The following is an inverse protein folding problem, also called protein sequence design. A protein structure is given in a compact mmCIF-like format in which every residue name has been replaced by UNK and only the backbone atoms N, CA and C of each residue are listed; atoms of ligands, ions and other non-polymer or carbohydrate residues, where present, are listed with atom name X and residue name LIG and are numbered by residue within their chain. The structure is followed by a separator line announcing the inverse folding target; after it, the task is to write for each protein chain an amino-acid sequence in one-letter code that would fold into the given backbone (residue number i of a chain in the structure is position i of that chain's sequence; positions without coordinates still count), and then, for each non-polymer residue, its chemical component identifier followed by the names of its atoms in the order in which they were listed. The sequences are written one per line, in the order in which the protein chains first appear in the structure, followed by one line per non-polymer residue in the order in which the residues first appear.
data_IF_096999800177
#
_entry.id   IF_096999800177
#
_cell.length_a   1.000
_cell.length_b   1.000
_cell.length_c   1.000
_cell.angle_alpha   90.00
_cell.angle_beta   90.00
_cell.angle_gamma   90.00
#
_symmetry.space_group_name_H-M   'P 1'
#
loop_
_entity.id
_entity.type
_entity.pdbx_description
1 polymer ?
#
# COMPACT_ATOMS: atom_id res chain seq x y z
N UNK A 1 -20.97 3.90 -13.66
CA UNK A 1 -20.84 4.80 -12.88
C UNK A 1 -21.38 4.73 -11.50
N UNK A 2 -20.98 5.28 -11.08
CA UNK A 2 -21.11 5.09 -9.70
C UNK A 2 -20.03 6.18 -8.25
N UNK A 3 -20.40 5.95 -7.26
CA UNK A 3 -20.05 7.05 -6.39
C UNK A 3 -18.86 6.29 -5.30
N UNK A 4 -17.89 6.64 -4.76
CA UNK A 4 -16.89 6.31 -3.52
C UNK A 4 -16.51 7.44 -3.00
N UNK A 5 -16.21 6.93 -1.76
CA UNK A 5 -16.13 7.22 -0.68
C UNK A 5 -14.37 7.40 0.12
N UNK A 6 -13.92 8.29 0.01
CA UNK A 6 -12.37 8.36 0.31
C UNK A 6 -12.03 8.36 1.48
N UNK A 7 -11.71 7.70 2.75
CA UNK A 7 -11.31 7.83 3.39
C UNK A 7 -9.97 8.12 4.09
N UNK A 8 -9.95 9.51 4.13
CA UNK A 8 -8.20 10.13 4.08
C UNK A 8 -7.76 11.13 3.06
N UNK A 9 -7.06 11.86 3.78
CA UNK A 9 -6.77 13.33 2.47
C UNK A 9 -4.86 12.97 2.70
N UNK A 10 -4.01 12.41 2.75
CA UNK A 10 -2.67 12.21 2.69
C UNK A 10 -2.17 12.46 1.49
N UNK A 11 -1.13 11.88 1.22
CA UNK A 11 0.06 11.87 -0.07
C UNK A 11 -0.81 11.08 -1.20
N UNK A 12 -0.79 9.38 -0.29
CA UNK A 12 -1.46 8.10 -1.48
C UNK A 12 -3.06 8.79 -1.76
N UNK A 13 -3.82 9.37 -0.95
CA UNK A 13 -5.35 9.52 -0.99
C UNK A 13 -4.88 10.56 -2.21
N UNK A 14 -4.64 11.54 -2.03
CA UNK A 14 -4.35 13.00 -3.44
C UNK A 14 -4.06 12.21 -4.79
N UNK A 15 -3.17 11.06 -4.43
CA UNK A 15 -2.70 10.47 -5.82
C UNK A 15 -4.49 9.33 -6.33
N UNK A 16 -4.80 8.59 -5.03
CA UNK A 16 -6.36 8.15 -6.10
C UNK A 16 -7.40 8.94 -6.07
N UNK A 17 -7.66 10.07 -5.60
CA UNK A 17 -8.44 11.28 -6.05
C UNK A 17 -8.20 11.60 -6.96
N UNK A 18 -6.91 12.17 -7.42
CA UNK A 18 -6.63 12.70 -8.73
C UNK A 18 -7.09 11.71 -9.87
N UNK A 19 -6.93 10.42 -9.64
CA UNK A 19 -6.84 9.15 -10.52
C UNK A 19 -8.26 8.81 -10.45
N UNK A 20 -9.14 8.85 -9.66
CA UNK A 20 -10.51 8.77 -9.28
C UNK A 20 -11.51 9.83 -10.84
N UNK A 21 -10.36 11.13 -10.44
CA UNK A 21 -11.39 12.85 -11.26
C UNK A 21 -10.56 12.12 -12.73
N UNK A 22 -9.75 11.37 -13.12
CA UNK A 22 -9.09 11.37 -14.28
C UNK A 22 -10.00 10.11 -15.12
N UNK A 23 -11.18 9.27 -14.26
CA UNK A 23 -11.56 8.30 -14.29
C UNK A 23 -13.40 8.75 -14.54
N UNK A 24 -13.68 10.06 -14.84
CA UNK A 24 -15.14 10.28 -14.67
C UNK A 24 -15.93 9.73 -14.90
N UNK A 25 -15.99 8.23 -16.22
CA UNK A 25 -16.97 7.44 -16.66
C UNK A 25 -17.16 6.28 -15.20
N UNK A 26 -16.03 6.16 -15.08
CA UNK A 26 -16.63 5.15 -13.06
C UNK A 26 -17.04 5.81 -12.53
N UNK A 27 -15.99 7.06 -11.58
CA UNK A 27 -16.08 7.45 -10.62
C UNK A 27 -17.00 8.98 -10.88
N UNK A 28 -18.42 8.87 -11.20
CA UNK A 28 -19.15 9.86 -11.52
C UNK A 28 -19.76 10.66 -9.82
N UNK A 29 -19.55 10.55 -8.83
CA UNK A 29 -19.05 11.04 -7.80
C UNK A 29 -17.95 10.76 -6.92
N UNK A 30 -17.26 11.49 -6.27
CA UNK A 30 -16.40 11.06 -5.16
C UNK A 30 -16.87 11.92 -3.30
N UNK A 31 -17.03 11.78 -2.44
CA UNK A 31 -16.85 11.52 -1.16
C UNK A 31 -15.21 11.75 -0.72
N UNK A 32 -14.45 12.86 -0.63
CA UNK A 32 -13.04 13.12 0.48
C UNK A 32 -13.37 13.06 1.85
N UNK A 33 -13.42 12.18 2.81
CA UNK A 33 -13.16 12.56 4.48
C UNK A 33 -11.99 12.35 5.07
N UNK A 34 -12.39 13.70 6.06
CA UNK A 34 -11.20 13.02 6.84
C UNK A 34 -11.21 13.60 8.37
N UNK A 35 -10.44 13.58 9.26
CA UNK A 35 -10.58 14.72 10.47
C UNK A 35 -10.61 16.12 10.11
N UNK A 36 -9.82 16.01 9.16
CA UNK A 36 -9.41 17.65 8.58
C UNK A 36 -9.92 17.89 7.65
N UNK A 37 -11.60 18.51 7.31
CA UNK A 37 -12.06 18.95 6.44
C UNK A 37 -11.23 19.51 5.59
N UNK A 38 -10.84 20.65 6.08
CA UNK A 38 -10.32 22.09 4.78
C UNK A 38 -9.17 21.47 4.40
N UNK A 39 -8.24 20.30 4.27
CA UNK A 39 -7.19 19.53 3.31
C UNK A 39 -8.59 18.68 2.58
N UNK A 40 -9.77 18.43 3.07
CA UNK A 40 -10.14 17.50 1.28
C UNK A 40 -10.82 18.88 0.95
N UNK A 41 -11.54 20.07 1.04
CA UNK A 41 -11.78 21.52 0.86
C UNK A 41 -10.71 22.07 -0.23
N UNK A 42 -9.60 21.77 -0.01
CA UNK A 42 -8.15 22.81 -0.65
C UNK A 42 -8.33 21.53 -1.92
N UNK A 43 -8.59 20.22 -1.49
CA UNK A 43 -8.33 19.27 -2.76
C UNK A 43 -9.61 19.20 -3.83
N UNK A 44 -10.40 18.96 -3.01
CA UNK A 44 -11.57 19.70 -4.19
C UNK A 44 -11.36 21.03 -4.62
N UNK A 45 -11.03 21.80 -4.26
CA UNK A 45 -11.02 22.96 -4.90
C UNK A 45 -10.51 23.09 -6.34
N UNK A 46 -9.18 22.55 -5.64
CA UNK A 46 -8.23 22.58 -6.76
C UNK A 46 -8.78 21.43 -7.94
N UNK A 47 -9.59 20.60 -8.08
CA UNK A 47 -9.67 19.43 -8.96
C UNK A 47 -10.91 19.82 -9.52
N UNK A 48 -11.77 20.36 -8.48
CA UNK A 48 -13.49 19.98 -9.43
C UNK A 48 -13.17 20.88 -10.66
N UNK A 49 -12.13 21.91 -11.02
CA UNK A 49 -12.48 22.66 -12.48
C UNK A 49 -11.70 22.16 -13.50
N UNK A 50 -10.86 20.83 -13.25
CA UNK A 50 -10.27 19.86 -14.13
C UNK A 50 -10.81 18.64 -14.51
N UNK A 51 -11.99 18.52 -13.65
CA UNK A 51 -13.31 16.99 -13.83
C UNK A 51 -14.46 17.26 -13.68
N UNK A 52 -14.72 15.68 -14.61
CA UNK A 52 -16.77 15.64 -14.60
C UNK A 52 -16.95 15.14 -13.51
N UNK A 53 -16.25 14.36 -12.66
CA UNK A 53 -16.40 13.92 -10.92
C UNK A 53 -16.55 15.46 -10.10
N UNK A 54 -18.18 14.65 -9.60
CA UNK A 54 -18.80 16.02 -8.93
C UNK A 54 -18.03 15.17 -7.68
N UNK A 55 -16.94 16.42 -6.92
CA UNK A 55 -16.40 16.01 -5.46
C UNK A 55 -17.02 16.87 -4.13
N UNK A 56 -17.71 15.84 -3.40
CA UNK A 56 -17.72 16.56 -2.02
C UNK A 56 -16.96 16.30 -1.11
N UNK A 57 -17.29 17.18 0.40
CA UNK A 57 -15.65 16.48 1.42
C UNK A 57 -16.88 16.43 2.67
N UNK A 58 -16.30 15.64 3.33
CA UNK A 58 -17.02 15.90 4.47
C UNK A 58 -15.92 15.79 5.99
N UNK A 59 -15.93 16.04 7.19
CA UNK A 59 -15.36 15.67 8.46
C UNK A 59 -15.77 14.25 8.93
N UNK A 60 -14.79 13.44 9.10
CA UNK A 60 -15.21 12.12 9.89
C UNK A 60 -14.11 11.55 10.58
N UNK A 61 -14.10 11.34 12.19
CA UNK A 61 -13.56 10.87 12.59
C UNK A 61 -13.20 9.13 12.51
N UNK A 62 -12.59 8.56 11.92
CA UNK A 62 -12.41 6.90 11.48
C UNK A 62 -12.37 6.07 12.38
N UNK A 63 -12.18 6.75 13.42
CA UNK A 63 -12.26 5.27 14.94
C UNK A 63 -13.75 5.61 15.44
N UNK A 64 -14.43 6.29 15.00
CA UNK A 64 -16.13 6.44 15.36
C UNK A 64 -17.24 5.60 14.74
N UNK A 65 -17.19 4.38 14.53
CA UNK A 65 -18.13 3.58 13.75
C UNK A 65 -19.65 4.51 13.17
N UNK A 66 -20.42 5.16 14.23
CA UNK A 66 -21.06 5.37 14.52
C UNK A 66 -21.31 7.24 13.23
N UNK A 67 -20.68 7.64 13.81
CA UNK A 67 -20.22 8.31 12.41
C UNK A 67 -19.94 8.32 10.90
N UNK A 68 -18.79 7.42 10.87
CA UNK A 68 -18.59 6.43 9.54
C UNK A 68 -19.98 6.24 8.68
N UNK A 69 -21.15 5.20 9.82
CA UNK A 69 -22.47 4.74 9.37
C UNK A 69 -23.07 5.87 8.94
N UNK A 70 -23.58 6.99 9.70
CA UNK A 70 -23.76 8.07 9.25
C UNK A 70 -23.49 8.84 7.89
N UNK A 71 -22.42 8.94 7.82
CA UNK A 71 -21.84 9.42 6.82
C UNK A 71 -21.92 8.20 5.39
N UNK A 72 -21.80 7.48 5.64
CA UNK A 72 -22.13 6.44 4.57
C UNK A 72 -23.46 6.61 3.70
N UNK A 73 -24.22 5.97 5.30
CA UNK A 73 -26.32 6.31 4.61
C UNK A 73 -26.35 7.61 4.05
N UNK A 74 -25.73 8.86 4.68
CA UNK A 74 -25.73 10.15 4.00
C UNK A 74 -25.56 9.96 2.19
N UNK A 75 -24.21 9.87 1.92
CA UNK A 75 -23.52 10.19 0.78
C UNK A 75 -24.11 9.00 -0.02
N UNK A 76 -24.26 7.33 0.30
CA UNK A 76 -24.72 6.24 -0.27
C UNK A 76 -23.59 5.50 -1.00
N UNK A 77 -22.25 5.73 -0.97
CA UNK A 77 -20.93 5.50 -2.17
C UNK A 77 -21.63 3.82 -2.36
N UNK A 78 -21.43 3.62 -3.37
CA UNK A 78 -21.31 2.18 -3.89
C UNK A 78 -19.73 1.44 -3.24
N UNK A 79 -18.68 2.25 -2.85
CA UNK A 79 -17.86 1.80 -2.63
C UNK A 79 -16.77 2.57 -1.33
N UNK A 80 -16.60 1.94 -0.24
CA UNK A 80 -15.35 2.76 0.69
C UNK A 80 -14.28 2.23 0.42
N UNK A 81 -13.08 3.64 -0.14
CA UNK A 81 -11.98 3.49 -0.23
C UNK A 81 -11.46 4.25 1.23
N UNK A 82 -10.54 3.33 1.74
CA UNK A 82 -9.92 3.44 3.01
C UNK A 82 -8.34 3.76 2.72
N UNK A 83 -7.93 5.22 2.62
CA UNK A 83 -6.63 5.54 2.86
C UNK A 83 -6.43 6.35 3.67
N UNK A 84 -7.05 5.90 5.07
CA UNK A 84 -6.60 6.18 6.47
C UNK A 84 -5.31 5.58 6.64
N UNK A 85 -4.78 5.29 8.22
CA UNK A 85 -4.36 5.11 8.66
C UNK A 85 -4.32 3.75 9.24
N UNK A 86 -3.70 2.63 8.83
CA UNK A 86 -4.04 1.19 9.12
C UNK A 86 -5.01 1.00 10.57
N UNK A 87 -4.78 1.25 11.72
CA UNK A 87 -5.68 1.65 13.04
C UNK A 87 -7.36 1.30 12.56
N UNK A 88 -7.38 2.01 11.76
CA UNK A 88 -8.79 2.59 11.15
C UNK A 88 -9.59 1.43 10.33
N UNK A 89 -8.71 0.55 9.91
CA UNK A 89 -9.41 -0.76 8.99
C UNK A 89 -10.86 -1.16 9.42
N UNK A 90 -10.49 -1.58 10.69
CA UNK A 90 -11.43 -2.49 11.13
C UNK A 90 -13.03 -1.85 11.52
N UNK A 91 -13.08 -0.34 12.10
CA UNK A 91 -13.57 0.47 12.33
C UNK A 91 -14.32 1.06 11.09
N UNK A 92 -13.49 1.25 10.24
CA UNK A 92 -14.38 1.54 8.47
C UNK A 92 -15.29 0.02 8.16
N UNK A 93 -15.03 -1.17 8.11
CA UNK A 93 -15.12 -2.36 8.12
C UNK A 93 -16.36 -2.47 8.63
N UNK A 94 -16.24 -2.42 9.73
CA UNK A 94 -17.54 -2.37 10.65
C UNK A 94 -18.73 -1.62 10.22
N UNK A 95 -18.66 -0.33 9.65
CA UNK A 95 -19.61 0.76 9.13
C UNK A 95 -19.58 0.38 7.47
N UNK A 96 -18.83 -0.14 7.00
CA UNK A 96 -19.17 -0.75 5.31
C UNK A 96 -20.60 -2.08 5.77
N UNK A 97 -20.27 -3.02 6.85
CA UNK A 97 -20.59 -4.21 7.22
C UNK A 97 -22.06 -3.48 7.28
N UNK A 98 -22.27 -2.44 8.55
CA UNK A 98 -23.26 -2.12 8.80
C UNK A 98 -24.49 -1.64 7.75
N UNK A 99 -23.71 -0.95 6.65
CA UNK A 99 -24.31 -0.53 5.70
C UNK A 99 -24.29 -1.25 4.13
N UNK A 100 -23.56 -2.22 4.42
CA UNK A 100 -23.72 -3.09 3.14
C UNK A 100 -22.99 -1.96 2.02
N UNK A 101 -22.13 -1.76 2.13
CA UNK A 101 -21.26 -0.97 1.62
C UNK A 101 -19.82 -1.84 0.62
N UNK A 102 -19.23 -1.93 -0.60
CA UNK A 102 -17.90 -2.55 -0.70
C UNK A 102 -17.23 -1.70 0.17
N UNK A 103 -15.51 -2.60 0.72
CA UNK A 103 -14.67 -1.98 1.25
C UNK A 103 -13.46 -1.99 -0.01
N UNK A 104 -12.73 -1.32 0.10
CA UNK A 104 -11.11 -1.52 -0.27
C UNK A 104 -10.22 -0.42 0.20
N UNK A 105 -9.23 -1.62 1.13
CA UNK A 105 -7.62 -0.73 1.72
C UNK A 105 -6.62 -0.92 0.64
N UNK A 106 -5.51 -0.61 0.95
CA UNK A 106 -4.12 -0.76 1.00
C UNK A 106 -3.26 -0.86 1.17
N UNK A 107 -3.48 -1.90 2.83
CA UNK A 107 -2.99 -2.14 3.68
C UNK A 107 -3.76 -3.26 4.56
N UNK A 108 -2.77 -3.80 5.41
CA UNK A 108 -3.47 -4.45 6.43
C UNK A 108 -3.83 -3.92 7.81
N UNK A 109 -4.94 -4.17 8.58
CA UNK A 109 -4.86 -3.97 9.98
C UNK A 109 -3.68 -3.86 10.90
N UNK A 110 -3.74 -2.59 11.71
CA UNK A 110 -2.48 -2.86 12.93
C UNK A 110 -2.69 -2.24 13.75
N UNK A 111 -2.56 -3.51 15.00
CA UNK A 111 -2.82 -2.54 16.60
C UNK A 111 -2.04 -1.13 17.08
N UNK A 112 -2.55 -0.33 17.74
CA UNK A 112 -1.66 0.79 17.79
C UNK A 112 -0.47 0.44 19.37
N UNK A 113 -0.44 -0.45 19.37
CA UNK A 113 0.09 -0.86 21.17
C UNK A 113 0.87 -2.17 20.46
N UNK A 114 0.76 -2.37 19.01
CA UNK A 114 2.18 -3.34 18.70
C UNK A 114 2.42 -3.26 17.41
N UNK A 115 3.41 -3.29 16.97
CA UNK A 115 3.84 -3.56 15.39
C UNK A 115 3.25 -5.01 15.27
N UNK A 116 2.49 -5.47 14.64
CA UNK A 116 1.97 -6.47 13.63
C UNK A 116 1.61 -6.67 12.70
N UNK A 117 2.09 -6.67 11.29
CA UNK A 117 1.33 -6.82 10.16
C UNK A 117 1.06 -8.11 9.83
N UNK A 118 -0.32 -8.72 10.07
CA UNK A 118 -1.37 -9.45 9.80
C UNK A 118 -2.38 -9.65 9.40
N UNK A 119 -2.75 -10.09 8.46
CA UNK A 119 -4.38 -9.91 8.33
C UNK A 119 -5.46 -11.11 8.69
N UNK A 120 -5.20 -11.76 9.55
CA UNK A 120 -6.40 -12.24 10.53
C UNK A 120 -7.33 -11.47 11.46
N UNK A 121 -6.83 -10.29 11.66
CA UNK A 121 -7.98 -9.81 11.88
C UNK A 121 -8.95 -9.00 10.74
N UNK A 122 -8.44 -8.80 9.83
CA UNK A 122 -9.46 -8.41 8.53
C UNK A 122 -10.25 -10.03 8.25
N UNK A 123 -9.44 -10.74 7.70
CA UNK A 123 -10.17 -12.25 7.53
C UNK A 123 -11.23 -12.83 8.22
N UNK A 124 -11.15 -12.44 8.74
CA UNK A 124 -12.22 -13.03 10.36
C UNK A 124 -14.16 -12.33 10.37
N UNK A 125 -13.70 -11.14 9.40
CA UNK A 125 -14.73 -10.55 8.68
C UNK A 125 -15.38 -11.36 7.45
N UNK A 126 -14.65 -12.36 6.81
CA UNK A 126 -14.75 -12.90 5.33
C UNK A 126 -16.54 -13.41 5.56
N UNK A 127 -17.09 -14.51 6.66
CA UNK A 127 -18.20 -15.11 6.54
C UNK A 127 -19.54 -13.20 6.65
N UNK A 128 -19.16 -12.41 7.18
CA UNK A 128 -20.10 -11.23 7.77
C UNK A 128 -20.27 -10.80 6.41
N UNK A 129 -19.32 -10.58 5.50
CA UNK A 129 -19.07 -10.32 4.33
C UNK A 129 -19.75 -10.61 3.42
N UNK A 130 -19.66 -12.19 3.27
CA UNK A 130 -20.36 -13.45 2.73
C UNK A 130 -21.89 -12.86 2.62
N UNK A 131 -22.75 -13.00 4.30
CA UNK A 131 -23.58 -12.90 4.19
C UNK A 131 -24.59 -11.48 4.30
N UNK A 132 -23.51 -10.21 4.30
CA UNK A 132 -23.97 -9.13 3.96
C UNK A 132 -24.10 -9.36 2.17
N UNK A 133 -23.62 -10.31 1.50
CA UNK A 133 -23.38 -9.75 0.09
C UNK A 133 -22.22 -9.09 -0.84
N UNK A 134 -21.48 -8.26 0.33
CA UNK A 134 -20.72 -7.45 0.23
C UNK A 134 -19.09 -7.17 0.14
N UNK A 135 -18.44 -7.15 -0.78
CA UNK A 135 -16.99 -7.38 -1.36
C UNK A 135 -16.24 -6.40 0.08
N UNK A 136 -14.88 -6.71 0.39
CA UNK A 136 -13.86 -6.21 0.67
C UNK A 136 -12.47 -6.95 0.18
N UNK A 137 -11.87 -5.63 -0.55
CA UNK A 137 -10.36 -5.99 -0.97
C UNK A 137 -9.64 -5.38 -0.28
N UNK A 138 -8.30 -6.46 0.04
CA UNK A 138 -7.18 -5.96 0.78
C UNK A 138 -6.33 -5.69 0.27
N UNK A 139 -5.45 -4.59 0.55
CA UNK A 139 -4.33 -4.62 0.03
C UNK A 139 -4.27 -4.24 -1.80
N UNK A 140 -4.69 -3.12 -1.67
CA UNK A 140 -5.05 -2.26 -3.41
C UNK A 140 -3.72 -0.98 -3.40
N UNK A 141 -2.85 -1.74 -2.97
CA UNK A 141 -1.71 -0.62 -2.81
C UNK A 141 -0.35 -1.35 -3.67
N UNK A 142 0.36 -0.44 -3.93
CA UNK A 142 1.45 -1.51 -4.73
C UNK A 142 2.36 -2.79 -3.60
N UNK A 143 2.89 -2.91 -2.80
CA UNK A 143 3.18 -3.83 -1.60
C UNK A 143 2.48 -3.99 -0.72
N UNK A 144 1.44 -4.40 0.49
CA UNK A 144 0.51 -4.90 -0.72
C UNK A 144 0.02 -4.65 -1.66
N UNK A 145 -0.38 -5.38 -2.75
CA UNK A 145 -1.04 -5.05 -3.78
C UNK A 145 -1.03 -6.07 -5.48
N UNK A 146 0.00 -4.51 -5.75
CA UNK A 146 0.87 -5.01 -7.31
C UNK A 146 1.44 -6.15 -7.71
N UNK A 147 2.31 -6.42 -6.34
CA UNK A 147 2.90 -7.84 -5.80
C UNK A 147 2.27 -8.81 -6.05
N UNK A 148 0.47 -9.07 -5.56
CA UNK A 148 -0.33 -9.92 -5.56
C UNK A 148 -0.64 -9.97 -6.99
N UNK A 149 -1.02 -9.12 -7.44
CA UNK A 149 -1.60 -9.48 -9.21
C UNK A 149 -0.33 -9.97 -9.65
N UNK A 150 1.23 -9.52 -9.44
CA UNK A 150 2.04 -10.04 -10.70
C UNK A 150 1.97 -11.43 -10.08
N UNK A 151 1.91 -11.50 -9.33
CA UNK A 151 1.98 -13.07 -8.26
C UNK A 151 1.02 -14.13 -8.79
N UNK A 152 -0.24 -13.59 -8.99
CA UNK A 152 -1.38 -14.41 -9.74
C UNK A 152 -1.14 -14.27 -11.24
N UNK A 153 -0.65 -12.89 -12.23
CA UNK A 153 -0.50 -13.24 -13.18
C UNK A 153 0.76 -14.35 -13.43
N UNK A 154 1.91 -14.29 -13.11
CA UNK A 154 3.15 -15.54 -13.25
C UNK A 154 2.56 -16.77 -13.03
N UNK A 155 1.59 -16.87 -11.88
CA UNK A 155 0.88 -18.12 -11.80
C UNK A 155 0.16 -18.84 -12.68
N UNK A 156 -0.39 -17.88 -13.67
CA UNK A 156 -1.98 -17.83 -14.33
C UNK A 156 -1.27 -17.82 -16.29
N UNK A 157 0.12 -17.38 -16.14
CA UNK A 157 0.50 -17.40 -17.85
C UNK A 157 1.73 -18.22 -17.50
N UNK A 158 2.21 -18.52 -16.83
CA UNK A 158 4.02 -18.25 -16.69
C UNK A 158 4.53 -19.37 -15.84
N UNK A 159 3.80 -19.74 -15.04
CA UNK A 159 4.00 -20.82 -14.11
C UNK A 159 3.07 -22.15 -14.25
N UNK A 160 3.61 -23.61 -13.03
CA UNK A 160 2.50 -24.39 -13.39
C UNK A 160 2.65 -24.63 -11.95
N UNK A 161 3.86 -24.04 -11.20
CA UNK A 161 4.23 -23.96 -10.08
C UNK A 161 4.86 -23.25 -9.15
N UNK A 162 5.14 -22.28 -9.02
CA UNK A 162 5.89 -21.27 -8.40
C UNK A 162 6.41 -21.54 -6.72
N UNK A 163 7.80 -21.53 -6.59
CA UNK A 163 8.45 -22.09 -5.52
C UNK A 163 9.18 -21.04 -4.72
N UNK A 164 9.57 -20.11 -5.42
CA UNK A 164 10.29 -18.99 -4.43
C UNK A 164 9.98 -17.76 -5.33
N UNK A 165 9.46 -16.83 -4.41
CA UNK A 165 9.28 -15.32 -4.71
C UNK A 165 10.12 -14.39 -4.07
N UNK A 166 10.71 -13.41 -4.68
CA UNK A 166 11.88 -12.66 -4.00
C UNK A 166 10.68 -10.87 -4.83
N UNK A 167 10.39 -10.54 -3.30
CA UNK A 167 9.75 -9.19 -3.61
C UNK A 167 10.83 -8.33 -3.20
N UNK A 168 10.92 -6.77 -4.45
CA UNK A 168 12.18 -5.64 -4.36
C UNK A 168 11.42 -5.03 -4.42
N UNK A 169 11.61 -3.92 -3.39
CA UNK A 169 11.13 -2.95 -3.42
C UNK A 169 12.56 -1.98 -3.52
N UNK A 170 12.47 -1.15 -4.80
CA UNK A 170 13.55 -0.08 -4.60
C UNK A 170 13.27 1.22 -4.75
N UNK A 171 13.69 2.20 -3.61
CA UNK A 171 13.27 3.72 -4.08
C UNK A 171 14.59 4.28 -4.31
N UNK A 172 15.09 4.59 -5.64
CA UNK A 172 16.49 5.18 -5.99
C UNK A 172 16.18 6.91 -5.88
N UNK A 173 14.95 7.29 -5.11
CA UNK A 173 14.55 8.65 -5.09
C UNK A 173 15.37 9.63 -4.50
N UNK A 174 15.96 10.71 -4.40
CA UNK A 174 16.64 11.19 -3.75
C UNK A 174 15.71 12.81 -3.56
N UNK A 175 15.51 13.20 -2.07
CA UNK A 175 14.05 14.25 -1.59
C UNK A 175 15.62 15.52 -1.10
N UNK A 176 17.06 15.36 -0.73
CA UNK A 176 18.04 16.12 -0.20
C UNK A 176 17.25 16.10 1.23
N UNK A 177 17.14 15.48 1.88
CA UNK A 177 17.08 15.57 3.42
C UNK A 177 18.05 14.61 3.98
N UNK A 178 19.11 14.93 4.83
CA UNK A 178 19.84 13.79 5.62
C UNK A 178 18.80 12.48 6.33
N UNK A 179 17.67 13.06 6.73
CA UNK A 179 16.33 12.06 7.16
C UNK A 179 14.84 12.10 6.76
N UNK A 180 14.41 11.69 6.33
CA UNK A 180 12.50 11.88 6.11
C UNK A 180 12.18 10.55 5.40
N UNK A 181 10.97 10.18 5.71
CA UNK A 181 10.49 9.22 5.16
C UNK A 181 9.66 9.69 3.83
N UNK A 182 9.15 8.57 3.03
CA UNK A 182 8.61 8.75 2.04
C UNK A 182 6.63 9.35 1.89
N UNK A 183 6.40 8.23 3.37
CA UNK A 183 5.25 8.09 3.81
C UNK A 183 5.15 8.16 5.16
N UNK A 184 3.90 7.79 5.68
CA UNK A 184 4.20 7.74 6.93
C UNK A 184 5.00 7.42 8.00
N UNK A 185 5.57 8.73 8.52
CA UNK A 185 7.06 8.43 9.18
C UNK A 185 6.46 7.46 10.61
N UNK A 186 5.72 7.43 11.39
CA UNK A 186 5.57 6.24 12.02
C UNK A 186 5.40 4.87 11.86
N UNK A 187 4.36 4.71 10.66
CA UNK A 187 4.38 3.43 9.80
C UNK A 187 5.65 3.13 9.25
N UNK A 188 6.35 4.00 8.64
CA UNK A 188 7.92 3.49 8.34
C UNK A 188 8.68 2.76 9.37
N UNK A 189 9.06 4.10 10.32
CA UNK A 189 10.42 3.64 11.13
C UNK A 189 9.66 2.57 12.39
N UNK A 190 8.33 1.79 12.49
CA UNK A 190 7.92 1.10 13.04
C UNK A 190 7.96 -0.31 12.27
N UNK A 191 8.02 -0.30 10.93
CA UNK A 191 7.89 -1.41 10.41
C UNK A 191 9.40 -1.46 10.32
N UNK A 192 10.50 -0.84 9.63
CA UNK A 192 12.07 -1.24 9.55
C UNK A 192 12.72 -0.79 11.08
N UNK A 193 12.14 -0.84 12.03
CA UNK A 193 12.19 -0.70 13.45
C UNK A 193 11.76 -2.44 13.60
N UNK A 194 11.06 -2.82 13.11
CA UNK A 194 10.88 -4.31 13.34
C UNK A 194 11.47 -5.50 12.78
N UNK A 195 11.15 -6.92 13.71
CA UNK A 195 12.05 -7.57 13.50
C UNK A 195 11.75 -8.33 11.89
N UNK A 196 12.79 -8.57 10.93
CA UNK A 196 11.96 -9.56 9.45
C UNK A 196 11.92 -10.65 10.06
N UNK A 197 11.12 -10.78 9.00
CA UNK A 197 10.53 -12.66 8.57
C UNK A 197 10.64 -12.97 7.08
N UNK A 198 10.69 -14.02 6.93
CA UNK A 198 10.42 -14.70 5.69
C UNK A 198 9.97 -16.24 5.83
N UNK A 199 9.35 -16.89 4.96
CA UNK A 199 9.58 -18.40 4.60
C UNK A 199 10.55 -18.75 3.73
N UNK A 200 10.89 -19.90 4.44
CA UNK A 200 12.26 -21.19 3.57
C UNK A 200 11.08 -22.09 4.29
N UNK A 201 11.19 -23.06 3.84
CA UNK A 201 10.65 -24.47 3.39
C UNK A 201 9.31 -24.92 4.20
N UNK A 202 8.64 -23.52 3.67
CA UNK A 202 7.64 -23.85 4.03
C UNK A 202 6.83 -23.39 5.81
N UNK A 203 7.96 -22.84 6.62
CA UNK A 203 8.32 -22.06 7.62
C UNK A 203 8.74 -20.78 7.92
N UNK A 204 7.83 -20.32 8.84
CA UNK A 204 8.50 -18.87 9.63
C UNK A 204 9.50 -18.79 9.58
N UNK A 205 10.76 -18.06 9.40
CA UNK A 205 11.73 -17.91 10.01
C UNK A 205 12.08 -16.42 10.19
N UNK A 206 12.39 -15.75 11.73
CA UNK A 206 12.82 -14.50 12.05
C UNK A 206 14.23 -14.17 12.04
N UNK A 207 14.17 -12.79 11.97
CA UNK A 207 15.44 -11.64 11.88
C UNK A 207 15.39 -11.49 12.57
N UNK A 208 16.54 -10.03 13.20
CA UNK A 208 17.08 -9.68 14.04
C UNK A 208 16.70 -8.31 12.47
N UNK A 209 15.95 -7.11 13.00
CA UNK A 209 15.84 -5.95 12.00
C UNK A 209 16.65 -5.27 11.51
N UNK A 210 16.64 -5.65 10.38
CA UNK A 210 17.79 -4.93 9.07
C UNK A 210 19.12 -6.09 9.13
N UNK A 211 19.15 -7.33 9.33
CA UNK A 211 19.89 -8.47 9.78
C UNK A 211 20.51 -8.75 8.28
N UNK A 212 19.71 -9.21 7.20
CA UNK A 212 19.65 -9.59 5.96
C UNK A 212 19.83 -8.70 4.92
N UNK A 213 21.18 -8.34 4.76
CA UNK A 213 21.50 -7.00 3.60
C UNK A 213 21.69 -8.09 2.19
N UNK A 214 21.35 -7.40 1.19
CA UNK A 214 22.15 -8.09 -0.18
C UNK A 214 21.83 -6.67 -0.69
N UNK A 215 22.82 -7.04 -2.08
CA UNK A 215 23.01 -6.01 -3.47
C UNK A 215 22.19 -6.48 -3.92
N UNK A 216 21.58 -5.70 -4.83
CA UNK A 216 20.95 -5.78 -6.03
C UNK A 216 21.02 -4.32 -7.43
N UNK A 217 21.31 -4.75 -8.50
CA UNK A 217 21.36 -3.85 -9.61
C UNK A 217 20.02 -3.55 -9.83
N UNK A 218 18.93 -2.72 -9.37
CA UNK A 218 17.99 -2.32 -10.31
C UNK A 218 17.60 -1.76 -11.57
N UNK A 219 17.13 -1.88 -12.79
CA UNK A 219 17.18 -1.48 -13.79
C UNK A 219 16.38 -0.03 -13.83
N UNK A 220 17.06 0.57 -14.26
CA UNK A 220 16.71 2.11 -14.32
C UNK A 220 17.43 2.73 -12.79
N UNK A 221 17.68 2.33 -12.21
CA UNK A 221 18.21 2.75 -10.72
C UNK A 221 19.43 3.08 -10.61
N UNK A 222 20.01 1.79 -10.73
CA UNK A 222 21.57 1.26 -10.43
C UNK A 222 21.54 0.47 -9.10
N UNK A 223 22.56 -0.24 -8.49
CA UNK A 223 22.96 -0.91 -7.46
C UNK A 223 22.91 -0.51 -6.03
N UNK A 224 22.07 -0.96 -5.05
CA UNK A 224 21.26 -0.41 -4.58
C UNK A 224 21.62 -1.56 -3.23
N UNK A 225 21.77 -1.21 -1.87
CA UNK A 225 21.41 -2.07 -0.80
C UNK A 225 19.99 -1.71 -0.45
N UNK A 226 19.62 -3.60 -0.25
CA UNK A 226 18.32 -3.86 0.42
C UNK A 226 18.56 -4.76 1.41
N UNK A 227 17.79 -4.62 2.11
CA UNK A 227 17.34 -5.39 3.63
C UNK A 227 16.48 -6.21 3.48
N UNK A 228 16.31 -7.20 4.43
CA UNK A 228 15.02 -7.90 4.14
C UNK A 228 14.36 -7.39 5.54
N UNK A 229 13.23 -7.69 4.87
CA UNK A 229 11.88 -7.07 6.47
C UNK A 229 10.67 -8.08 6.27
N UNK A 230 9.80 -7.94 7.12
CA UNK A 230 8.99 -8.52 7.16
C UNK A 230 7.58 -7.62 6.53
N UNK A 231 6.87 -7.80 5.57
CA UNK A 231 5.72 -7.59 5.24
C UNK A 231 4.76 -8.43 4.70
N UNK A 232 3.36 -7.31 5.01
CA UNK A 232 2.32 -8.29 5.14
C UNK A 232 1.79 -9.35 3.73
N UNK A 233 1.79 -8.91 2.58
CA UNK A 233 1.59 -10.01 1.43
C UNK A 233 2.29 -10.97 1.28
N UNK A 234 3.66 -11.47 2.31
CA UNK A 234 4.29 -12.71 2.40
C UNK A 234 3.38 -13.43 3.19
N UNK A 235 2.06 -13.03 4.03
CA UNK A 235 1.32 -14.65 4.56
C UNK A 235 0.24 -14.47 3.51
N UNK A 236 -0.53 -13.88 2.43
CA UNK A 236 -1.28 -13.97 2.02
C UNK A 236 -0.86 -14.49 0.55
N UNK A 237 0.64 -14.25 -0.03
CA UNK A 237 0.79 -15.18 -0.80
C UNK A 237 1.29 -16.32 -0.71
N UNK A 238 1.81 -16.85 0.83
CA UNK A 238 1.98 -17.97 1.40
C UNK A 238 1.17 -19.10 1.09
N UNK A 239 -0.99 -18.71 1.34
CA UNK A 239 -1.39 -19.27 1.56
C UNK A 239 -2.24 -19.08 0.13
N UNK A 240 -2.40 -18.20 -0.71
CA UNK A 240 -3.08 -18.30 -2.41
C UNK A 240 -1.85 -18.80 -3.33
N UNK A 241 -1.09 -18.61 -2.93
CA UNK A 241 -0.06 -19.63 -3.99
C UNK A 241 0.39 -20.65 -3.93
N UNK A 242 0.12 -21.82 -4.32
CA UNK A 242 0.30 -23.17 -4.56
C UNK A 242 2.00 -23.09 -4.85
N UNK A 243 2.45 -24.24 -3.67
CA UNK A 243 3.96 -24.57 -4.10
C UNK A 243 5.37 -23.81 -3.22
N UNK A 244 4.46 -22.52 -3.20
CA UNK A 244 6.06 -21.77 -2.21
C UNK A 244 6.59 -22.56 -1.41
N UNK A 245 7.93 -22.58 -1.48
CA UNK A 245 8.51 -23.08 -0.24
C UNK A 245 9.89 -21.99 0.17
N UNK A 246 10.22 -20.97 -0.58
CA UNK A 246 10.87 -19.39 0.03
C UNK A 246 10.31 -18.50 -0.52
N UNK A 247 9.60 -17.21 0.17
CA UNK A 247 8.86 -16.27 -0.02
C UNK A 247 9.80 -14.92 0.85
N UNK A 248 10.34 -14.19 0.51
CA UNK A 248 11.17 -13.02 1.02
C UNK A 248 10.66 -11.46 0.53
N UNK A 249 10.88 -10.37 1.02
CA UNK A 249 10.52 -8.96 0.80
C UNK A 249 11.98 -8.42 1.15
N UNK A 250 12.24 -7.52 0.22
CA UNK A 250 13.69 -6.91 0.36
C UNK A 250 13.55 -4.84 -0.30
N UNK A 251 13.76 -4.30 1.04
CA UNK A 251 13.64 -2.68 0.52
C UNK A 251 14.74 -1.95 0.63
N UNK A 252 14.76 -1.34 -0.13
CA UNK A 252 16.17 -0.78 -0.06
C UNK A 252 16.03 1.01 0.92
N UNK A 253 17.64 0.46 1.26
CA UNK A 253 17.38 1.87 2.78
C UNK A 253 19.37 2.71 2.44
N UNK A 254 19.22 4.29 1.92
CA UNK A 254 20.30 4.66 1.99
C UNK A 254 21.12 4.72 3.46
N UNK A 255 22.40 4.86 3.10
CA UNK A 255 23.12 5.06 4.53
C UNK A 255 23.10 6.27 5.37
N UNK A 256 22.22 7.04 4.68
CA UNK A 256 22.01 8.59 5.60
C UNK A 256 21.14 8.39 6.56
N UNK A 257 20.06 7.64 5.86
CA UNK A 257 18.50 7.19 6.13
C UNK A 257 18.69 6.28 7.92
N UNK A 258 19.97 5.23 7.26
CA UNK A 258 19.56 4.22 8.64
C UNK A 258 20.89 4.34 9.65
N UNK A 259 21.82 5.29 9.06
CA UNK A 259 22.59 6.16 10.38
C UNK A 259 21.60 7.09 11.75
N UNK A 260 20.95 8.11 10.89
CA UNK A 260 19.98 8.91 11.83
C UNK A 260 18.80 8.09 12.49
N UNK A 261 18.36 6.93 11.83
CA UNK A 261 17.12 6.24 12.23
C UNK A 261 18.19 5.24 13.39
N UNK A 262 19.47 4.21 13.22
CA UNK A 262 19.81 4.12 14.72
C UNK A 262 20.10 5.34 15.69
N UNK A 263 20.77 6.23 15.04
CA UNK A 263 20.74 7.18 16.09
C UNK A 263 19.43 7.63 17.03
N UNK A 264 18.42 7.89 16.65
CA UNK A 264 17.06 8.21 16.80
C UNK A 264 16.75 6.95 18.10
N UNK A 265 16.63 5.55 17.27
CA UNK A 265 16.47 4.53 17.85
C UNK A 265 17.46 4.43 19.26
N UNK A 266 18.45 4.48 19.65
CA UNK A 266 19.33 4.49 20.37
C UNK A 266 19.41 5.71 21.66
N UNK A 267 18.51 7.18 21.36
CA UNK A 267 18.48 7.77 22.52
C UNK A 267 17.01 7.87 22.50
N UNK A 268 16.05 6.39 21.57
CA UNK A 268 15.19 6.18 22.54
C UNK A 268 13.63 7.20 22.11
N UNK A 269 14.09 7.72 20.20
CA UNK A 269 13.24 8.60 20.03
C UNK A 269 11.93 8.29 19.27
N UNK A 270 12.21 6.60 18.76
CA UNK A 270 11.84 5.59 17.89
C UNK A 270 10.57 4.58 19.16
N UNK A 271 10.17 5.27 20.41
CA UNK A 271 9.71 4.29 21.41
C UNK A 271 8.05 5.27 21.33
N UNK A 272 6.83 4.13 21.35
CA UNK A 272 6.16 4.12 21.63
C UNK A 272 5.57 4.42 22.73
N UNK A 273 6.13 4.27 23.69
CA UNK A 273 5.90 4.11 25.41
C UNK A 273 6.25 5.59 25.49
N UNK A 274 4.99 6.40 26.45
CA UNK A 274 4.90 7.53 27.31
C UNK A 274 5.96 8.21 27.77
N UNK A 275 6.38 9.15 28.01
CA UNK A 275 7.17 9.42 28.73
C UNK A 275 6.76 10.96 29.62
N UNK A 276 7.23 11.23 30.61
CA UNK A 276 6.63 12.70 30.98
C UNK A 276 7.86 13.51 31.13
N UNK A 277 7.16 14.46 30.68
CA UNK A 277 7.95 15.61 30.18
C UNK A 277 7.54 16.78 30.96
N UNK A 278 7.68 17.71 32.03
CA UNK A 278 7.20 18.77 32.80
C UNK A 278 5.98 18.91 32.63
N UNK A 279 5.26 17.59 33.38
CA UNK A 279 4.03 17.08 33.99
C UNK A 279 2.93 17.24 32.75
N UNK A 280 3.56 16.76 31.34
CA UNK A 280 3.08 16.41 30.19
C UNK A 280 3.42 15.03 29.46
N UNK A 281 2.44 14.20 29.66
CA UNK A 281 3.00 12.75 28.96
C UNK A 281 2.99 13.30 27.21
N UNK A 282 4.35 12.78 26.95
CA UNK A 282 4.79 12.74 25.24
C UNK A 282 5.25 11.17 24.84
N UNK A 283 4.54 10.68 23.46
CA UNK A 283 5.46 9.87 22.93
C UNK A 283 6.30 9.99 21.78
N UNK A 284 7.95 9.50 22.15
CA UNK A 284 8.20 10.10 22.15
C UNK A 284 8.51 10.18 19.98
N UNK A 285 7.74 9.13 19.46
CA UNK A 285 7.58 8.69 17.88
C UNK A 285 6.50 10.25 17.59
N UNK A 286 5.45 10.28 18.43
CA UNK A 286 4.52 11.08 17.83
C UNK A 286 5.17 12.51 17.96
N UNK A 287 6.23 12.77 18.56
CA UNK A 287 6.94 13.95 18.74
C UNK A 287 7.52 14.12 17.34
N UNK A 288 8.92 12.65 17.00
CA UNK A 288 9.48 13.23 15.78
C UNK A 288 9.12 13.05 14.80
N UNK A 289 7.35 12.43 14.92
CA UNK A 289 6.25 12.60 13.20
C UNK A 289 6.08 14.15 13.34
N UNK A 290 6.41 15.13 14.13
CA UNK A 290 5.50 16.16 14.46
C UNK A 290 6.92 17.43 13.62
N UNK A 291 8.16 16.75 14.29
CA UNK A 291 9.38 17.42 13.37
C UNK A 291 9.85 17.57 11.98
N UNK A 292 9.55 15.65 12.23
CA UNK A 292 10.18 15.63 10.45
C UNK A 292 9.33 16.09 9.32
N UNK A 293 9.69 16.36 8.03
CA UNK A 293 9.24 16.65 7.03
C UNK A 293 7.91 15.87 6.50
N UNK A 294 6.84 16.90 6.19
CA UNK A 294 5.80 15.99 5.75
C UNK A 294 6.07 15.01 4.15
N UNK A 295 5.47 13.89 4.40
CA UNK A 295 5.82 12.68 3.06
C UNK A 295 5.21 13.37 1.81
N UNK A 296 4.07 14.84 1.68
CA UNK A 296 3.08 15.12 0.84
C UNK A 296 4.54 16.07 0.17
N UNK A 297 4.89 16.97 1.14
CA UNK A 297 5.70 18.27 1.18
C UNK A 297 7.27 17.56 -0.52
N UNK A 298 7.15 16.13 -0.29
CA UNK A 298 8.37 15.82 -0.93
C UNK A 298 8.25 16.25 -2.08
N UNK A 299 7.30 15.64 -2.80
CA UNK A 299 6.90 15.52 -4.35
C UNK A 299 7.90 16.41 -5.03
N UNK A 300 7.47 18.30 -5.08
CA UNK A 300 8.09 18.70 -6.18
C UNK A 300 10.23 18.75 -6.01
N UNK A 301 10.89 17.92 -4.88
CA UNK A 301 12.07 18.24 -4.54
C UNK A 301 12.26 16.65 -5.16
N UNK A 302 11.71 15.62 -4.93
CA UNK A 302 12.36 14.09 -4.92
C UNK A 302 12.88 13.82 -6.48
N UNK A 303 14.00 13.60 -6.48
CA UNK A 303 14.47 13.39 -7.91
C UNK A 303 14.50 12.05 -7.85
N UNK A 304 14.80 10.81 -9.23
CA UNK A 304 15.28 9.44 -9.48
C UNK A 304 13.90 8.94 -9.28
N UNK A 305 13.89 7.58 -9.81
CA UNK A 305 13.20 6.57 -9.92
C UNK A 305 13.27 5.66 -8.91
N UNK A 306 11.97 4.97 -9.01
CA UNK A 306 11.29 3.51 -8.21
C UNK A 306 11.98 2.48 -9.04
N UNK A 307 12.04 1.10 -8.96
CA UNK A 307 11.91 0.20 -9.49
C UNK A 307 11.23 -1.12 -8.14
N UNK A 308 10.15 -1.51 -8.64
CA UNK A 308 9.03 -2.35 -7.64
C UNK A 308 8.81 -3.30 -8.19
N UNK A 309 8.76 -4.62 -8.09
CA UNK A 309 8.20 -5.66 -8.53
C UNK A 309 8.87 -7.23 -7.65
N UNK A 310 8.45 -8.39 -8.66
CA UNK A 310 8.83 -9.62 -7.63
C UNK A 310 9.56 -10.55 -8.93
N UNK A 311 10.41 -11.31 -8.50
CA UNK A 311 10.74 -12.48 -8.86
C UNK A 311 10.57 -13.66 -8.66
N UNK A 312 10.29 -14.35 -9.89
CA UNK A 312 9.73 -15.63 -9.52
C UNK A 312 10.79 -16.96 -9.87
N UNK A 313 10.58 -18.07 -9.12
CA UNK A 313 11.03 -19.11 -9.80
C UNK A 313 10.40 -20.08 -9.42
N UNK A 314 10.43 -21.45 -10.32
CA UNK A 314 9.48 -22.15 -10.41
C UNK A 314 9.33 -22.96 -11.75
N UNK A 315 8.29 -23.92 -12.34
CA UNK A 315 8.23 -24.38 -13.17
C UNK A 315 6.95 -24.39 -14.12
N UNK A 316 7.53 -24.71 -15.48
CA UNK A 316 6.50 -24.54 -16.36
C UNK A 316 6.60 -25.57 -17.40
N UNK A 317 5.88 -26.68 -18.04
CA UNK A 317 5.90 -28.33 -18.58
C UNK A 317 6.84 -28.78 -17.96
N UNK A 318 7.05 -29.03 -16.59
CA UNK A 318 8.52 -29.65 -15.61
C UNK A 318 9.86 -29.19 -16.01
N UNK A 319 9.59 -28.09 -16.52
CA UNK A 319 11.00 -27.33 -16.58
C UNK A 319 11.14 -26.02 -16.07
N UNK A 320 12.18 -25.84 -15.37
CA UNK A 320 12.36 -25.15 -14.51
C UNK A 320 12.46 -23.18 -15.46
N UNK A 321 12.16 -22.61 -14.52
CA UNK A 321 11.70 -21.00 -15.00
C UNK A 321 12.01 -19.95 -13.87
N UNK A 322 12.34 -18.76 -14.74
CA UNK A 322 12.43 -17.85 -13.94
C UNK A 322 11.88 -16.92 -14.23
N UNK A 323 11.29 -15.93 -13.72
CA UNK A 323 11.04 -14.31 -14.38
C UNK A 323 10.76 -13.46 -13.02
N UNK A 324 10.51 -12.10 -13.97
CA UNK A 324 10.55 -11.08 -13.15
C UNK A 324 9.76 -9.85 -13.57
N UNK A 325 8.79 -9.69 -12.70
CA UNK A 325 7.69 -8.53 -13.14
C UNK A 325 8.06 -7.65 -12.45
N UNK A 326 8.11 -6.01 -12.92
CA UNK A 326 8.56 -4.99 -12.30
C UNK A 326 7.74 -3.39 -13.12
N UNK A 327 7.66 -2.40 -11.88
CA UNK A 327 7.34 -1.04 -12.86
C UNK A 327 8.15 -0.58 -12.36
N UNK A 328 8.79 0.56 -13.56
CA UNK A 328 9.87 1.53 -12.92
C UNK A 328 8.76 3.18 -12.97
N UNK A 329 9.11 3.99 -11.62
CA UNK A 329 8.57 5.18 -11.91
C UNK A 329 9.52 5.89 -11.34
N UNK A 330 9.28 7.42 -12.42
CA UNK A 330 9.56 8.25 -11.83
C UNK A 330 9.33 9.33 -11.24
N UNK A 331 9.76 9.83 -10.38
CA UNK A 331 9.57 10.51 -9.06
C UNK A 331 9.30 12.48 -9.62
N UNK A 332 9.41 12.93 -10.94
CA UNK A 332 9.05 13.92 -11.76
C UNK A 332 8.39 14.05 -12.28
N UNK A 333 8.21 12.50 -12.71
CA UNK A 333 6.99 12.71 -13.92
C UNK A 333 5.64 12.46 -13.40
N UNK A 334 5.24 11.47 -11.92
CA UNK A 334 4.49 11.79 -10.53
C UNK A 334 4.33 13.00 -10.41
N UNK A 335 4.97 13.97 -10.05
CA UNK A 335 4.80 15.34 -9.62
C UNK A 335 4.12 16.04 -10.52
N UNK A 336 4.41 15.99 -12.32
CA UNK A 336 4.26 16.54 -12.62
C UNK A 336 2.34 16.34 -13.25
N UNK A 337 2.27 15.13 -12.95
CA UNK A 337 0.64 14.83 -13.16
C UNK A 337 -0.10 15.19 -12.51
N UNK A 338 0.41 14.20 -10.70
CA UNK A 338 -0.57 14.41 -9.78
C UNK A 338 0.01 15.06 -8.58
N UNK A 339 1.34 15.94 -8.56
CA UNK A 339 1.73 16.78 -7.21
C UNK A 339 1.89 16.27 -6.54
N UNK A 340 2.20 14.67 -6.56
CA UNK A 340 2.88 13.51 -5.48
C UNK A 340 3.99 12.94 -6.40
N UNK A 341 5.33 12.67 -5.19
CA UNK A 341 5.97 11.54 -5.39
C UNK A 341 5.74 10.49 -5.74
N UNK A 342 6.57 9.22 -6.33
CA UNK A 342 6.49 8.14 -6.96
C UNK A 342 5.97 7.04 -5.75
N UNK A 343 6.45 7.38 -4.74
CA UNK A 343 5.68 6.41 -3.70
C UNK A 343 4.43 6.71 -3.28
N UNK A 344 4.11 7.45 -3.31
CA UNK A 344 2.58 7.96 -3.19
C UNK A 344 1.60 7.37 -4.54
N UNK A 345 2.25 7.63 -5.44
CA UNK A 345 1.76 7.62 -6.85
C UNK A 345 1.40 5.84 -7.31
N UNK A 346 2.45 5.07 -6.62
CA UNK A 346 2.91 3.61 -6.54
C UNK A 346 1.76 3.07 -6.07
N UNK A 347 1.57 3.80 -4.54
CA UNK A 347 0.13 3.22 -3.84
C UNK A 347 -1.44 3.72 -4.20
N UNK A 348 -1.43 4.88 -4.77
CA UNK A 348 -2.48 5.62 -4.88
C UNK A 348 -3.01 5.61 -6.28
N UNK A 349 -2.59 5.09 -7.36
CA UNK A 349 -2.60 4.22 -8.98
C UNK A 349 -3.31 3.06 -8.50
N UNK A 350 -2.78 1.89 -7.74
CA UNK A 350 -3.65 0.41 -7.67
C UNK A 350 -4.59 1.28 -6.65
N UNK A 351 -4.82 1.79 -5.57
CA UNK A 351 -6.15 1.73 -4.58
C UNK A 351 -7.28 2.68 -5.62
N UNK A 352 -7.32 3.32 -6.66
CA UNK A 352 -8.23 3.62 -7.16
C UNK A 352 -8.43 2.87 -8.47
N UNK A 353 -7.42 1.38 -8.77
CA UNK A 353 -7.73 0.55 -9.89
C UNK A 353 -8.73 -0.50 -8.89
N UNK A 354 -8.19 -0.66 -7.78
CA UNK A 354 -8.90 -1.50 -7.08
C UNK A 354 -10.71 -1.55 -6.83
N UNK A 355 -10.65 -0.08 -6.34
CA UNK A 355 -11.89 0.95 -6.21
C UNK A 355 -13.04 0.10 -7.46
N UNK A 356 -11.84 0.54 -8.69
CA UNK A 356 -12.74 0.67 -10.25
C UNK A 356 -13.04 -0.99 -10.48
N UNK A 357 -12.04 -1.92 -10.31
CA UNK A 357 -12.97 -3.09 -10.51
C UNK A 357 -14.02 -3.88 -9.72
N UNK A 358 -14.32 -3.04 -8.48
CA UNK A 358 -15.23 -3.85 -7.14
C UNK A 358 -16.10 -2.71 -8.12
N UNK A 359 -16.19 -1.39 -8.49
CA UNK A 359 -17.55 -0.80 -9.26
C UNK A 359 -17.69 -0.85 -10.41
N UNK A 360 -17.21 -1.56 -11.03
CA UNK A 360 -17.49 -2.00 -12.76
C UNK A 360 -17.90 -3.45 -12.22
N UNK A 361 -17.57 -3.97 -11.17
CA UNK A 361 -18.39 -5.55 -11.00
C UNK A 361 -17.52 -6.24 -11.76
N UNK A 362 -15.96 -5.76 -12.12
CA UNK A 362 -14.90 -6.85 -12.85
C UNK A 362 -14.32 -7.30 -11.44
N UNK A 363 -14.08 -6.98 -10.35
CA UNK A 363 -13.92 -8.08 -9.47
C UNK A 363 -15.32 -7.76 -7.81
N UNK A 364 -16.09 -8.93 -8.19
CA UNK A 364 -17.27 -9.06 -7.28
C UNK A 364 -17.79 -10.21 -7.34
N UNK A 365 -17.21 -10.10 -5.74
CA UNK A 365 -17.34 -11.55 -5.08
C UNK A 365 -18.09 -11.19 -3.34
N UNK A 366 -18.79 -11.81 -3.09
CA UNK A 366 -18.81 -11.77 -1.41
C UNK A 366 -17.76 -11.82 -0.33
N UNK A 367 -17.73 -11.48 0.42
CA UNK A 367 -16.45 -12.05 1.39
C UNK A 367 -15.28 -10.87 1.59
N UNK A 368 -14.34 -11.57 2.05
CA UNK A 368 -12.74 -10.51 2.07
C UNK A 368 -12.07 -11.44 1.62
N UNK A 369 -11.07 -10.90 0.70
CA UNK A 369 -10.36 -11.13 -0.10
C UNK A 369 -9.25 -10.53 -0.17
N UNK A 370 -7.71 -10.89 -0.57
CA UNK A 370 -6.59 -10.43 -0.50
C UNK A 370 -6.69 -10.80 -2.16
N UNK A 371 -5.84 -9.49 -2.82
CA UNK A 371 -5.98 -8.75 -4.66
C UNK A 371 -5.32 -9.79 -5.19
N UNK A 372 -4.75 -11.01 -4.88
CA UNK A 372 -4.09 -12.48 -5.27
C UNK A 372 -5.51 -13.47 -5.61
N UNK A 373 -6.64 -13.01 -4.94
CA UNK A 373 -7.36 -14.13 -5.12
C UNK A 373 -8.32 -13.75 -6.41
N UNK A 374 -8.23 -12.66 -7.16
CA UNK A 374 -8.99 -12.36 -8.14
C UNK A 374 -8.11 -12.77 -9.65
N UNK A 375 -8.48 -12.67 -10.67
CA UNK A 375 -8.45 -12.78 -12.02
C UNK A 375 -7.58 -11.35 -12.13
N UNK A 376 -5.74 -11.57 -12.57
CA UNK A 376 -5.19 -10.60 -12.68
C UNK A 376 -5.51 -9.95 -13.94
N UNK A 377 -5.62 -10.18 -14.41
CA UNK A 377 -5.62 -9.56 -16.19
C UNK A 377 -6.30 -8.03 -16.07
N UNK A 378 -7.42 -7.87 -15.94
CA UNK A 378 -7.95 -6.65 -15.90
C UNK A 378 -7.08 -5.91 -15.09
N UNK A 379 -6.46 -6.10 -14.25
CA UNK A 379 -6.14 -5.02 -13.60
C UNK A 379 -4.39 -4.68 -13.78
N UNK A 380 -3.97 -6.01 -14.45
CA UNK A 380 -2.39 -5.52 -15.20
C UNK A 380 -2.63 -4.72 -16.51
N UNK A 381 -3.94 -4.79 -17.12
CA UNK A 381 -4.62 -4.18 -18.17
C UNK A 381 -4.42 -2.50 -17.51
N UNK A 382 -5.24 -2.31 -16.65
CA UNK A 382 -5.46 -0.97 -15.83
C UNK A 382 -4.27 -0.59 -15.75
N UNK A 383 -3.04 -1.11 -14.72
CA UNK A 383 -1.68 -0.59 -14.35
C UNK A 383 -1.32 0.11 -15.58
N UNK A 384 -1.28 -0.34 -16.65
CA UNK A 384 -0.69 -0.04 -18.41
C UNK A 384 -1.60 0.99 -18.53
N UNK A 385 -2.53 1.43 -18.30
CA UNK A 385 -3.87 2.38 -18.70
C UNK A 385 -3.62 3.56 -17.73
N UNK A 386 -3.14 3.49 -16.48
CA UNK A 386 -3.45 4.19 -15.40
C UNK A 386 -1.94 4.93 -15.07
N UNK A 387 -1.06 4.79 -15.94
CA UNK A 387 0.34 5.66 -15.64
C UNK A 387 1.14 4.84 -14.59
N UNK A 388 1.41 3.47 -14.22
CA UNK A 388 1.96 2.08 -13.68
C UNK A 388 2.51 1.40 -14.57
N UNK A 389 3.17 1.48 -16.25
CA UNK A 389 3.54 -0.02 -16.86
C UNK A 389 4.26 -0.71 -16.10
N UNK A 390 4.07 -2.08 -16.91
CA UNK A 390 4.99 -3.05 -15.84
C UNK A 390 5.63 -3.50 -17.03
N UNK A 391 6.55 -3.69 -17.01
CA UNK A 391 8.09 -4.88 -17.45
C UNK A 391 8.13 -6.08 -17.06
N UNK A 392 8.70 -6.97 -18.18
CA UNK A 392 8.99 -8.08 -17.75
C UNK A 392 10.62 -8.51 -18.06
N UNK A 393 11.18 -9.60 -17.27
CA UNK A 393 12.30 -10.24 -17.42
C UNK A 393 12.34 -11.83 -17.58
N UNK A 394 12.81 -12.94 -18.84
CA UNK A 394 12.51 -14.19 -18.50
C UNK A 394 13.85 -14.44 -18.02
N UNK A 395 15.02 -13.78 -17.53
CA UNK A 395 15.95 -14.25 -17.45
C UNK A 395 17.00 -13.12 -16.61
N UNK A 396 16.38 -13.07 -15.13
CA UNK A 396 16.34 -11.95 -14.54
C UNK A 396 17.58 -12.37 -13.51
N UNK A 397 17.97 -11.74 -12.84
CA UNK A 397 19.65 -12.14 -12.03
C UNK A 397 18.99 -12.00 -10.62
N UNK A 398 19.38 -13.23 -10.25
CA UNK A 398 18.67 -13.80 -8.67
C UNK A 398 18.89 -13.22 -7.66
N UNK A 399 18.71 -13.19 -6.78
CA UNK A 399 18.79 -12.68 -4.97
C UNK A 399 19.40 -13.99 -4.89
N UNK A 400 20.46 -13.92 -4.15
CA UNK A 400 21.52 -14.73 -3.73
C UNK A 400 21.12 -14.93 -2.00
#
# INVERSE_FOLDING_TARGET
MGKCMIIGCGGVASVAIHKCCQNSEVFEGIMIASRTKSKCDTLRDKLQPTTKTVIETAQVNADNVDELIALINSYKPDVVLNLALPYQDLTIMDACLATKTHYVDTANYEPLDTAKFEYKWQWAYREKFEQAGITALLGSGFEPGVTGVFSAYAMKHEFDEINYIDILDCNGGDHGYPFATNFNPEINIREVSAKGSYIEDGKWVETEPMEIKRVYNFKGVGEKDMYLLHHEELESLALNIKGIKRIRFFMTFGQSYLTHLKCLENVGMTSIEPIMYEGKEIVPLQFLKAVLPDPASLGPRTVGKTNIGCIFRGKKDGKDKTYYLYNICDHQECYKEVGSQAISYTTGVPAMIGAMMIMTGTWKKAGVYNIEEFDPDPFMNALNKWGLPWEEDFNPVLVE
#
